data_IF_941611784008
#
_entry.id   IF_941611784008
#
_cell.length_a   1.000
_cell.length_b   1.000
_cell.length_c   1.000
_cell.angle_alpha   90.00
_cell.angle_beta   90.00
_cell.angle_gamma   90.00
#
_symmetry.space_group_name_H-M   'P 1'
#
loop_
_entity.id
_entity.type
_entity.pdbx_description
1 polymer ?
#
# COMPACT_ATOMS: atom_id res chain seq x y z
N UNK A 1 -2.15 21.15 3.57
CA UNK A 1 -3.55 20.52 3.81
C UNK A 1 -3.16 19.05 3.75
N UNK A 2 -3.80 18.18 5.06
CA UNK A 2 -3.68 16.50 4.71
C UNK A 2 -4.59 16.07 4.89
N UNK A 3 -4.72 14.85 3.74
CA UNK A 3 -5.86 13.85 3.65
C UNK A 3 -5.71 12.84 4.20
N UNK A 4 -6.89 12.33 5.43
CA UNK A 4 -7.10 10.45 5.81
C UNK A 4 -7.61 9.90 5.51
N UNK A 5 -7.14 8.77 4.75
CA UNK A 5 -8.39 8.01 4.10
C UNK A 5 -8.34 6.71 4.66
N UNK A 6 -9.49 6.74 5.58
CA UNK A 6 -9.81 5.01 6.50
C UNK A 6 -10.00 4.29 5.46
N UNK A 7 -9.39 2.84 5.62
CA UNK A 7 -9.74 2.07 5.22
C UNK A 7 -10.43 0.58 5.72
N UNK A 8 -11.34 0.22 5.70
CA UNK A 8 -11.37 -1.27 6.40
C UNK A 8 -10.95 -2.01 5.18
N UNK A 9 -10.19 -3.12 5.60
CA UNK A 9 -9.04 -3.73 5.05
C UNK A 9 -9.69 -5.44 5.21
N UNK A 10 -11.11 -5.88 4.70
CA UNK A 10 -11.31 -6.94 5.00
C UNK A 10 -10.47 -8.30 4.20
N UNK A 11 -9.84 -8.73 4.58
CA UNK A 11 -9.10 -10.35 4.41
C UNK A 11 -9.99 -11.35 4.19
N UNK A 12 -10.82 -11.71 2.91
CA UNK A 12 -11.74 -12.78 2.46
C UNK A 12 -10.65 -15.03 2.90
N UNK A 13 -9.37 -14.37 2.23
CA UNK A 13 -8.58 -15.46 2.60
C UNK A 13 -7.64 -15.56 3.79
N UNK A 14 -7.11 -16.54 3.72
CA UNK A 14 -5.65 -16.91 5.11
C UNK A 14 -4.69 -15.89 4.49
N UNK A 15 -4.26 -14.48 5.05
CA UNK A 15 -3.20 -13.72 4.63
C UNK A 15 -1.91 -14.21 5.48
N UNK A 16 -0.63 -14.16 4.51
CA UNK A 16 0.53 -14.18 4.94
C UNK A 16 1.22 -12.98 4.87
N UNK A 17 1.51 -12.40 6.08
CA UNK A 17 2.26 -10.89 6.08
C UNK A 17 3.55 -11.32 7.04
N UNK A 18 4.60 -11.90 6.81
CA UNK A 18 5.70 -12.40 7.38
C UNK A 18 6.97 -11.38 7.32
N UNK A 19 7.82 -11.20 7.98
CA UNK A 19 9.15 -10.31 7.65
C UNK A 19 9.64 -10.94 6.75
N UNK A 20 10.54 -10.45 5.96
CA UNK A 20 11.71 -11.46 5.52
C UNK A 20 13.13 -11.74 6.62
N UNK A 21 13.03 -13.34 6.46
CA UNK A 21 14.31 -14.28 7.38
C UNK A 21 13.45 -14.28 8.35
N UNK A 22 12.08 -14.36 8.84
CA UNK A 22 11.38 -14.32 9.37
C UNK A 22 9.53 -15.76 9.41
N UNK A 23 9.13 -16.35 9.80
CA UNK A 23 8.25 -17.20 8.99
C UNK A 23 6.47 -17.24 10.09
N UNK A 24 7.32 -16.29 10.89
CA UNK A 24 6.42 -15.82 12.18
C UNK A 24 5.46 -14.42 11.94
N UNK A 25 4.11 -14.55 11.77
CA UNK A 25 3.74 -13.38 11.73
C UNK A 25 3.71 -12.09 13.27
N UNK A 26 3.57 -10.65 12.57
CA UNK A 26 3.81 -9.92 13.77
C UNK A 26 2.46 -9.21 14.31
N UNK A 27 3.01 -9.84 15.52
CA UNK A 27 2.00 -8.98 16.50
C UNK A 27 1.91 -7.71 17.35
N UNK A 28 0.63 -7.20 18.29
CA UNK A 28 1.11 -6.43 19.11
C UNK A 28 0.02 -6.22 19.92
N UNK A 29 0.39 -5.26 21.25
CA UNK A 29 -0.56 -5.70 22.42
C UNK A 29 -1.55 -4.34 22.05
N UNK A 30 -2.75 -4.88 21.90
CA UNK A 30 -3.84 -3.55 22.48
C UNK A 30 -4.88 -4.42 22.91
N UNK A 31 -5.11 -3.02 24.10
CA UNK A 31 -6.29 -2.98 24.89
C UNK A 31 -6.02 -4.65 26.15
N UNK A 32 -4.92 -5.03 25.81
CA UNK A 32 -4.24 -6.38 26.91
C UNK A 32 -4.80 -7.38 26.04
N UNK A 33 -4.93 -6.99 24.33
CA UNK A 33 -5.01 -8.17 23.76
C UNK A 33 -4.05 -8.54 22.59
N UNK A 34 -3.31 -9.82 22.43
CA UNK A 34 -2.44 -9.94 21.07
C UNK A 34 -3.08 -9.75 19.73
N UNK A 35 -2.37 -8.90 19.30
CA UNK A 35 -3.17 -8.66 18.23
C UNK A 35 -1.90 -9.25 16.62
N UNK A 36 -2.17 -9.93 15.65
CA UNK A 36 -1.67 -9.16 14.23
C UNK A 36 -1.23 -8.08 13.95
N UNK A 37 -0.72 -7.67 13.25
CA UNK A 37 -0.54 -6.08 12.51
C UNK A 37 -0.12 -6.13 10.69
N UNK A 38 -0.51 -5.69 10.00
CA UNK A 38 0.02 -6.01 8.27
C UNK A 38 0.73 -4.58 8.43
N UNK A 39 2.28 -4.27 8.54
CA UNK A 39 3.03 -3.20 8.06
C UNK A 39 2.33 -2.40 7.13
N UNK A 40 2.92 -0.87 7.44
CA UNK A 40 2.19 -0.25 6.44
C UNK A 40 3.09 -0.28 5.23
N UNK A 41 3.96 -0.67 4.82
CA UNK A 41 4.50 -0.47 4.28
C UNK A 41 4.24 -1.60 2.80
N UNK A 42 3.88 -2.79 3.50
CA UNK A 42 3.73 -3.81 3.24
C UNK A 42 2.20 -3.69 1.82
N UNK A 43 1.43 -2.71 2.75
CA UNK A 43 0.30 -2.51 1.86
C UNK A 43 0.20 -1.19 0.90
N UNK A 44 1.13 0.01 1.47
CA UNK A 44 1.56 0.88 0.03
C UNK A 44 2.29 0.29 -1.09
N UNK A 45 3.28 -0.87 -0.90
CA UNK A 45 3.97 -1.69 -1.72
C UNK A 45 3.04 -2.10 -2.97
N UNK A 46 1.86 -2.88 -2.61
CA UNK A 46 0.62 -3.32 -3.33
C UNK A 46 0.40 -2.28 -4.17
N UNK A 47 -0.57 -1.42 -3.42
CA UNK A 47 -0.88 -0.19 -3.96
C UNK A 47 -0.15 0.56 -4.73
N UNK A 48 0.91 0.89 -4.95
CA UNK A 48 1.87 1.22 -5.44
C UNK A 48 2.26 0.80 -6.55
N UNK A 49 2.12 -0.69 -6.59
CA UNK A 49 2.51 -1.36 -8.20
C UNK A 49 1.27 -1.37 -8.86
N UNK A 50 0.30 -0.90 -8.27
CA UNK A 50 -1.43 -1.30 -9.00
C UNK A 50 -1.68 -0.08 -9.37
N UNK A 51 -1.12 1.12 -8.76
CA UNK A 51 -0.84 2.58 -9.69
C UNK A 51 0.31 2.91 -10.82
N UNK A 52 1.38 1.69 -10.64
CA UNK A 52 2.12 2.18 -11.69
C UNK A 52 1.76 1.00 -12.58
N UNK A 53 1.75 0.02 -12.19
CA UNK A 53 0.91 -1.03 -13.41
C UNK A 53 -0.08 0.07 -14.31
N UNK A 54 -0.90 0.93 -14.33
CA UNK A 54 -2.19 1.83 -14.25
C UNK A 54 -1.05 3.14 -15.53
N UNK A 55 -0.15 3.43 -14.74
CA UNK A 55 0.65 4.75 -15.12
C UNK A 55 1.52 4.37 -16.26
N UNK A 56 2.04 3.09 -16.47
CA UNK A 56 2.88 2.43 -17.32
C UNK A 56 1.92 2.38 -18.22
N UNK A 57 0.86 1.84 -18.44
CA UNK A 57 0.05 1.24 -19.60
C UNK A 57 -0.52 2.39 -20.16
N UNK A 58 -1.00 4.07 -19.45
CA UNK A 58 -1.65 5.21 -20.37
C UNK A 58 -0.75 6.08 -20.71
N UNK A 59 0.61 6.22 -19.97
CA UNK A 59 1.38 6.85 -20.40
C UNK A 59 2.89 6.03 -21.45
N UNK A 60 2.79 4.99 -21.44
CA UNK A 60 3.62 4.07 -22.57
C UNK A 60 5.21 4.88 -21.71
N UNK A 61 5.47 4.66 -20.22
CA UNK A 61 6.44 4.73 -19.82
C UNK A 61 7.27 3.40 -18.87
N UNK A 62 8.29 3.58 -18.86
CA UNK A 62 9.07 2.05 -18.29
C UNK A 62 9.48 3.38 -16.95
N UNK A 63 9.21 2.69 -16.69
CA UNK A 63 9.10 3.10 -14.80
C UNK A 63 8.89 1.61 -13.64
N UNK A 64 10.24 0.93 -13.62
CA UNK A 64 10.05 -0.22 -12.90
C UNK A 64 10.91 0.33 -11.80
N UNK A 65 10.95 -0.41 -10.46
CA UNK A 65 11.62 -0.53 -9.30
C UNK A 65 12.77 -1.70 -9.38
N UNK A 66 14.37 -1.24 -9.69
CA UNK A 66 14.72 -2.56 -10.05
C UNK A 66 15.87 -2.18 -8.53
N UNK A 67 16.29 -3.54 -7.99
CA UNK A 67 17.52 -3.61 -7.15
C UNK A 67 18.61 -4.66 -7.74
N UNK A 68 20.06 -4.05 -7.72
CA UNK A 68 20.55 -4.55 -8.70
C UNK A 68 21.08 -5.41 -7.88
N UNK A 69 22.02 -6.27 -8.53
CA UNK A 69 22.59 -7.96 -7.51
C UNK A 69 23.73 -7.32 -7.03
N UNK A 70 24.17 -8.35 -6.02
CA UNK A 70 25.70 -7.99 -5.95
C UNK A 70 26.85 -7.04 -5.66
N UNK A 71 27.20 -5.72 -5.99
CA UNK A 71 28.32 -5.07 -6.25
C UNK A 71 27.97 -3.51 -6.49
N UNK A 72 26.73 -3.67 -7.06
CA UNK A 72 25.84 -2.25 -7.87
C UNK A 72 24.96 -1.79 -7.21
N UNK A 73 25.68 -1.06 -5.33
CA UNK A 73 24.76 -0.79 -4.17
C UNK A 73 23.52 0.11 -4.97
N UNK A 74 22.67 0.33 -5.21
CA UNK A 74 21.47 1.12 -5.92
C UNK A 74 20.17 0.74 -6.38
N UNK A 75 19.11 1.05 -6.00
CA UNK A 75 17.74 1.18 -6.58
C UNK A 75 17.54 2.11 -7.65
N UNK A 76 17.74 1.43 -9.24
CA UNK A 76 17.25 2.24 -10.25
C UNK A 76 15.88 2.10 -10.67
N UNK A 77 15.81 2.65 -12.17
CA UNK A 77 14.69 2.28 -12.78
C UNK A 77 13.20 2.86 -12.48
N UNK A 78 13.32 3.78 -11.49
CA UNK A 78 12.14 5.03 -11.24
C UNK A 78 12.68 5.96 -12.29
N UNK A 79 11.35 6.18 -13.07
CA UNK A 79 11.68 7.51 -14.05
C UNK A 79 11.54 9.13 -12.81
N UNK A 80 11.30 8.67 -12.11
CA UNK A 80 10.69 10.27 -11.18
C UNK A 80 10.33 11.27 -12.39
N UNK A 81 9.16 10.81 -13.36
CA UNK A 81 8.74 11.82 -14.14
C UNK A 81 7.54 11.70 -14.28
N UNK A 82 6.91 10.63 -13.50
CA UNK A 82 5.43 10.19 -13.85
C UNK A 82 4.41 10.26 -12.82
N UNK A 83 2.94 10.55 -12.72
CA UNK A 83 2.77 10.31 -10.82
C UNK A 83 2.52 9.15 -10.01
N UNK A 84 3.32 8.26 -10.29
CA UNK A 84 3.43 7.32 -9.28
C UNK A 84 4.50 7.53 -8.52
N UNK A 85 5.87 7.83 -9.35
CA UNK A 85 7.28 8.37 -8.86
C UNK A 85 6.87 10.00 -7.86
N UNK A 86 5.99 11.16 -8.40
CA UNK A 86 5.60 11.67 -7.55
C UNK A 86 4.81 11.60 -6.04
N UNK A 87 3.90 10.62 -6.05
CA UNK A 87 2.70 10.50 -5.02
C UNK A 87 3.88 9.26 -4.23
N UNK A 88 4.50 8.21 -4.66
CA UNK A 88 4.83 7.19 -3.76
C UNK A 88 6.29 7.67 -3.75
N UNK A 89 6.76 8.83 -4.02
CA UNK A 89 8.49 9.10 -3.78
C UNK A 89 9.12 8.00 -4.46
N UNK A 90 10.45 8.11 -4.41
CA UNK A 90 11.59 7.80 -4.71
C UNK A 90 12.78 8.65 -5.10
N UNK A 91 13.98 7.85 -5.45
CA UNK A 91 15.52 7.51 -5.92
C UNK A 91 15.53 7.47 -7.25
N UNK A 92 16.32 8.42 -7.89
CA UNK A 92 16.79 8.42 -9.19
C UNK A 92 18.41 8.35 -9.06
N UNK A 93 18.65 7.18 -9.07
CA UNK A 93 20.74 7.29 -9.69
C UNK A 93 20.98 6.63 -11.07
N UNK A 94 20.96 7.51 -11.73
CA UNK A 94 21.42 6.59 -12.84
C UNK A 94 23.10 6.22 -12.86
N UNK A 95 23.02 5.09 -12.69
CA UNK A 95 24.06 4.27 -12.58
C UNK A 95 25.78 5.20 -12.58
N UNK A 96 26.94 4.35 -12.58
CA UNK A 96 28.26 4.56 -11.59
C UNK A 96 28.83 5.63 -12.39
N UNK A 97 29.28 6.95 -12.07
CA UNK A 97 29.88 7.82 -12.87
C UNK A 97 29.21 8.79 -12.92
N UNK A 98 27.34 9.19 -13.13
CA UNK A 98 26.72 9.87 -13.25
C UNK A 98 26.29 10.88 -11.53
N UNK A 99 26.84 12.24 -11.32
CA UNK A 99 26.72 12.62 -10.14
C UNK A 99 25.18 13.49 -9.84
N UNK A 100 23.78 12.92 -10.81
CA UNK A 100 22.79 13.36 -10.73
C UNK A 100 21.86 12.37 -9.71
N UNK A 101 21.90 12.98 -8.23
CA UNK A 101 20.90 11.87 -7.69
C UNK A 101 19.56 12.56 -7.47
N UNK A 102 18.72 12.30 -7.78
CA UNK A 102 17.51 13.09 -7.74
C UNK A 102 16.44 12.02 -6.49
N UNK A 103 16.29 12.45 -5.71
CA UNK A 103 15.53 12.08 -4.72
C UNK A 103 13.90 12.94 -4.38
N UNK A 104 12.94 12.05 -4.51
CA UNK A 104 11.25 12.43 -4.08
C UNK A 104 10.50 12.00 -2.89
N UNK A 105 10.36 12.70 -1.90
CA UNK A 105 9.96 11.78 -0.70
C UNK A 105 8.54 11.99 -1.22
N UNK A 106 7.97 10.62 -0.62
CA UNK A 106 6.30 10.18 -0.37
C UNK A 106 5.92 11.31 -0.11
N UNK A 107 4.70 11.50 -0.72
CA UNK A 107 2.94 12.34 -0.29
C UNK A 107 2.23 11.54 0.52
N UNK A 108 2.58 10.09 0.38
CA UNK A 108 1.38 9.11 1.06
C UNK A 108 2.65 8.36 2.78
N UNK A 109 1.64 8.76 3.12
CA UNK A 109 2.16 7.78 4.94
C UNK A 109 1.31 6.67 5.04
N UNK A 110 1.50 5.37 5.20
CA UNK A 110 0.80 4.29 5.47
C UNK A 110 1.05 4.00 7.10
N UNK A 111 -0.35 3.62 8.41
CA UNK A 111 0.19 3.38 8.85
C UNK A 111 0.32 1.71 9.28
N UNK A 112 0.25 0.92 10.08
CA UNK A 112 -0.16 -0.12 10.30
C UNK A 112 -1.70 -0.51 10.16
N UNK A 113 -2.26 -1.70 9.81
CA UNK A 113 -3.29 -2.49 9.74
C UNK A 113 -3.29 -2.77 10.69
N UNK A 114 -4.27 -2.75 11.39
CA UNK A 114 -4.87 -3.75 13.02
C UNK A 114 -5.88 -4.29 12.69
N UNK A 115 -6.30 -5.59 13.16
CA UNK A 115 -7.67 -6.05 13.41
C UNK A 115 -8.74 -5.36 14.53
N UNK A 116 -9.67 -5.58 14.33
CA UNK A 116 -10.37 -5.09 15.54
C UNK A 116 -10.57 -6.02 16.73
N UNK A 117 -10.09 -7.87 16.45
CA UNK A 117 -9.90 -8.48 17.37
C UNK A 117 -8.72 -9.33 17.92
N UNK A 118 -7.97 -9.48 18.70
CA UNK A 118 -7.03 -10.18 19.12
C UNK A 118 -7.05 -12.22 18.22
N UNK A 119 -5.83 -12.67 18.14
CA UNK A 119 -5.72 -13.66 17.91
C UNK A 119 -6.20 -13.97 16.62
N UNK A 120 -5.95 -15.34 16.35
CA UNK A 120 -6.45 -15.81 14.21
C UNK A 120 -5.12 -15.85 13.66
N UNK A 121 -4.38 -16.09 14.42
CA UNK A 121 -2.67 -16.57 13.86
C UNK A 121 -2.76 -18.30 13.84
N UNK A 122 -2.83 -18.78 12.53
CA UNK A 122 -2.67 -20.16 12.40
C UNK A 122 -1.24 -20.44 11.86
N UNK A 123 -0.53 -22.32 12.22
CA UNK A 123 0.07 -21.97 11.80
C UNK A 123 -0.38 -23.13 10.02
N UNK A 124 0.00 -23.60 9.35
CA UNK A 124 -0.35 -24.52 8.32
C UNK A 124 1.12 -25.37 7.71
N UNK A 125 1.24 -26.25 7.44
CA UNK A 125 2.06 -27.30 6.57
C UNK A 125 1.47 -27.09 4.91
N UNK A 126 2.74 -27.33 4.36
CA UNK A 126 2.47 -27.82 2.86
C UNK A 126 3.52 -29.32 2.72
N UNK A 127 2.40 -30.19 2.19
CA UNK A 127 3.14 -31.20 2.14
C UNK A 127 3.12 -31.29 0.41
N UNK A 128 4.59 -31.86 0.28
CA UNK A 128 4.39 -32.59 -1.28
C UNK A 128 3.50 -33.89 -1.03
N UNK A 129 2.91 -34.08 -2.74
CA UNK A 129 1.98 -35.47 -2.92
C UNK A 129 2.94 -36.30 -3.98
N UNK A 130 3.24 -37.26 -3.55
CA UNK A 130 3.80 -38.23 -4.61
C UNK A 130 2.54 -38.37 -5.56
N UNK A 131 2.75 -38.52 -6.77
CA UNK A 131 1.56 -38.25 -7.19
C UNK A 131 1.70 -40.18 -8.39
N UNK A 132 2.37 -40.42 -8.15
CA UNK A 132 2.77 -41.68 -8.68
C UNK A 132 2.16 -42.71 -7.59
N UNK A 133 2.78 -42.42 -6.39
CA UNK A 133 2.36 -43.17 -5.07
C UNK A 133 0.89 -42.88 -4.47
N UNK A 134 0.66 -41.93 -4.53
CA UNK A 134 -1.02 -41.13 -4.37
C UNK A 134 -0.55 -41.32 -2.85
N UNK A 135 0.53 -40.87 -2.28
CA UNK A 135 0.82 -40.70 -0.60
C UNK A 135 1.28 -39.20 -0.04
N UNK A 136 1.21 -38.73 0.78
CA UNK A 136 1.79 -37.50 1.36
C UNK A 136 2.94 -37.44 1.92
N UNK A 137 4.18 -37.02 0.69
CA UNK A 137 5.32 -37.02 1.62
C UNK A 137 5.64 -35.94 2.88
N UNK A 138 6.92 -35.62 2.60
CA UNK A 138 7.08 -34.84 4.16
C UNK A 138 6.53 -33.21 3.78
N UNK A 139 6.55 -32.94 5.12
CA UNK A 139 6.10 -31.28 5.08
C UNK A 139 7.22 -30.37 4.89
N UNK A 140 7.18 -29.76 3.51
CA UNK A 140 7.75 -28.91 3.18
C UNK A 140 8.05 -27.66 3.93
N UNK A 141 7.47 -27.55 5.29
CA UNK A 141 7.49 -26.36 6.15
C UNK A 141 6.13 -26.07 7.00
N UNK A 142 6.17 -25.08 7.87
CA UNK A 142 5.48 -24.64 8.81
C UNK A 142 5.85 -22.91 8.57
N UNK A 143 4.10 -22.53 8.62
CA UNK A 143 3.77 -20.78 7.83
C UNK A 143 2.89 -20.59 9.00
N UNK A 144 3.17 -19.31 9.65
CA UNK A 144 2.59 -18.78 10.07
C UNK A 144 1.24 -17.67 9.21
N UNK A 145 -0.02 -17.99 9.49
CA UNK A 145 -1.06 -17.16 8.55
C UNK A 145 -1.89 -16.33 9.85
N UNK A 146 -2.40 -15.36 9.08
CA UNK A 146 -3.51 -14.77 9.80
C UNK A 146 -4.84 -15.24 9.01
N UNK A 147 -5.89 -15.73 10.10
CA UNK A 147 -7.51 -15.63 9.29
C UNK A 147 -8.10 -15.06 8.82
N UNK A 148 -9.00 -14.73 8.10
CA UNK A 148 -10.45 -14.11 7.65
C UNK A 148 -10.45 -13.32 8.64
N UNK A 149 -10.44 -11.97 8.43
CA UNK A 149 -10.75 -10.67 9.14
C UNK A 149 -11.23 -9.41 8.95
N UNK A 150 -11.25 -8.44 9.06
CA UNK A 150 -11.32 -7.20 9.23
C UNK A 150 -10.09 -6.40 9.78
N UNK A 151 -9.45 -5.39 9.13
CA UNK A 151 -8.66 -4.95 9.47
C UNK A 151 -8.89 -3.05 9.35
N UNK A 152 -8.39 -2.30 10.20
CA UNK A 152 -8.53 -0.57 10.11
C UNK A 152 -7.18 -0.55 9.80
N UNK A 153 -7.21 0.65 9.08
CA UNK A 153 -5.64 1.17 8.47
C UNK A 153 -6.02 3.07 8.17
N UNK A 154 -5.38 3.69 8.57
CA UNK A 154 -5.24 4.91 8.28
C UNK A 154 -3.86 5.23 7.28
N UNK A 155 -4.80 6.02 6.14
CA UNK A 155 -3.30 6.06 5.40
C UNK A 155 -3.67 7.81 4.78
N UNK A 156 -2.37 8.70 5.08
CA UNK A 156 -2.67 10.08 4.86
C UNK A 156 -1.55 10.36 3.47
N UNK A 157 -2.47 11.16 3.30
CA UNK A 157 -1.96 12.32 1.94
C UNK A 157 -1.43 13.59 2.38
N UNK A 158 -0.56 13.78 2.16
CA UNK A 158 0.21 15.65 2.16
C UNK A 158 0.34 15.87 0.54
N UNK A 159 -1.35 16.73 0.36
CA UNK A 159 -1.40 17.51 -0.57
C UNK A 159 -2.36 18.45 -0.81
N UNK A 160 -1.98 19.32 -1.54
CA UNK A 160 -3.39 20.62 -1.95
C UNK A 160 -4.45 20.39 -2.96
N UNK A 161 -3.49 19.51 -3.70
CA UNK A 161 -4.58 18.48 -4.61
C UNK A 161 -5.18 17.32 -4.93
N UNK A 162 -6.84 17.64 -4.94
CA UNK A 162 -7.65 16.32 -4.59
C UNK A 162 -7.32 15.26 -5.52
N UNK A 163 -6.82 15.82 -6.82
CA UNK A 163 -6.46 14.73 -7.84
C UNK A 163 -5.67 14.05 -7.39
N UNK A 164 -4.57 13.77 -6.52
CA UNK A 164 -3.81 12.91 -6.33
C UNK A 164 -4.26 12.07 -5.07
N UNK A 165 -4.97 12.65 -4.46
CA UNK A 165 -6.18 11.56 -3.55
C UNK A 165 -6.85 10.50 -4.30
N UNK A 166 -7.82 11.39 -5.54
CA UNK A 166 -8.52 10.46 -6.34
C UNK A 166 -7.60 9.08 -6.77
N UNK A 167 -6.10 9.20 -7.22
CA UNK A 167 -5.31 8.35 -7.46
C UNK A 167 -5.32 6.61 -6.94
N UNK A 168 -4.75 7.59 -5.87
CA UNK A 168 -4.71 7.00 -4.09
C UNK A 168 -5.94 5.99 -3.84
N UNK A 169 -6.96 6.43 -3.96
CA UNK A 169 -8.36 5.97 -3.74
C UNK A 169 -8.32 4.94 -4.66
N UNK A 170 -7.99 5.34 -6.15
CA UNK A 170 -8.75 4.20 -7.07
C UNK A 170 -7.10 3.37 -6.83
N UNK A 171 -6.06 3.51 -6.31
CA UNK A 171 -5.20 2.31 -6.51
C UNK A 171 -5.20 1.38 -4.91
N UNK A 172 -6.10 1.87 -3.93
CA UNK A 172 -6.61 1.06 -2.70
C UNK A 172 -7.12 0.05 -2.94
N UNK A 173 -8.78 1.05 -3.70
CA UNK A 173 -9.62 0.15 -4.38
C UNK A 173 -9.70 -0.92 -5.30
N UNK A 174 -8.69 -1.15 -6.51
CA UNK A 174 -7.92 -2.04 -7.27
C UNK A 174 -7.17 -2.87 -6.98
N UNK A 175 -6.68 -2.75 -5.43
CA UNK A 175 -5.72 -3.74 -5.23
C UNK A 175 -6.37 -5.05 -4.30
N UNK A 176 -5.96 -6.12 -4.86
CA UNK A 176 -6.68 -7.59 -4.35
C UNK A 176 -6.22 -8.26 -3.45
N UNK A 177 -4.58 -8.27 -3.69
CA UNK A 177 -3.73 -9.37 -3.30
C UNK A 177 -2.33 -8.40 -2.68
N UNK A 178 -2.41 -9.51 -1.41
CA UNK A 178 -1.63 -9.01 -0.40
C UNK A 178 -0.67 -9.66 0.46
N UNK A 179 0.58 -9.60 0.67
CA UNK A 179 1.66 -10.61 1.76
C UNK A 179 2.18 -11.18 0.33
N UNK A 180 2.74 -12.54 1.04
CA UNK A 180 3.16 -13.64 0.47
C UNK A 180 2.28 -14.34 0.16
N UNK A 181 2.85 -15.91 -0.88
CA UNK A 181 1.89 -16.83 -1.62
C UNK A 181 0.80 -16.27 -1.74
N UNK A 182 0.63 -15.14 -2.89
CA UNK A 182 -0.66 -13.94 -3.31
C UNK A 182 -1.15 -15.09 -4.15
N UNK A 183 -0.51 -16.34 -4.98
CA UNK A 183 -1.74 -17.11 -5.40
C UNK A 183 -2.52 -18.00 -4.61
N UNK A 184 -2.26 -18.05 -3.84
CA UNK A 184 -3.19 -19.28 -2.55
C UNK A 184 -3.82 -18.54 -1.22
N UNK A 185 -3.27 -16.78 -0.93
CA UNK A 185 -3.15 -16.44 0.17
C UNK A 185 -3.13 -14.82 -0.15
N UNK A 186 -3.94 -14.29 0.97
CA UNK A 186 -3.69 -12.78 0.53
C UNK A 186 -4.84 -12.06 -0.16
N UNK A 187 -6.13 -12.90 -0.34
CA UNK A 187 -7.37 -12.18 -0.95
C UNK A 187 -8.09 -10.81 -0.43
N UNK A 188 -8.02 -9.87 -0.22
CA UNK A 188 -8.09 -8.70 0.49
C UNK A 188 -9.28 -7.85 -0.28
N UNK A 189 -10.11 -6.97 0.25
CA UNK A 189 -11.35 -6.22 -0.35
C UNK A 189 -10.86 -5.15 0.67
N UNK A 190 -11.12 -4.06 -0.05
CA UNK A 190 -10.40 -2.36 0.29
C UNK A 190 -12.00 -1.79 -0.03
N UNK A 191 -11.94 -1.20 1.77
CA UNK A 191 -13.73 -0.54 1.70
C UNK A 191 -12.77 0.60 2.51
N UNK A 192 -13.13 1.80 1.53
CA UNK A 192 -13.01 3.55 1.88
C UNK A 192 -14.06 3.84 3.15
N UNK A 193 -14.06 3.77 4.35
CA UNK A 193 -15.38 4.49 5.35
C UNK A 193 -15.51 5.68 5.38
N UNK A 194 -14.37 6.48 5.16
CA UNK A 194 -14.40 7.64 4.90
C UNK A 194 -13.25 8.16 5.09
N UNK A 195 -13.28 9.66 3.99
CA UNK A 195 -11.88 10.73 3.65
C UNK A 195 -12.35 12.08 5.01
N UNK A 196 -11.20 11.88 5.44
CA UNK A 196 -11.14 13.44 6.02
C UNK A 196 -10.01 14.61 5.68
N UNK A 197 -10.56 16.17 5.20
CA UNK A 197 -9.71 17.26 4.93
C UNK A 197 -9.10 17.53 6.22
N UNK A 198 -7.96 17.92 6.81
CA UNK A 198 -7.55 18.84 7.64
C UNK A 198 -6.04 18.86 7.96
N UNK A 199 -5.87 20.34 8.59
CA UNK A 199 -4.29 21.03 8.33
C UNK A 199 -3.67 19.81 9.54
N UNK A 200 -4.33 18.99 10.64
CA UNK A 200 -3.91 18.21 11.49
C UNK A 200 -4.40 16.78 11.24
N UNK A 201 -3.27 15.94 12.28
CA UNK A 201 -3.36 14.41 12.15
C UNK A 201 -5.83 14.17 12.86
N UNK A 202 -6.89 13.60 12.10
CA UNK A 202 -7.48 13.69 13.30
C UNK A 202 -7.81 12.23 13.99
N UNK A 203 -7.12 11.47 13.40
CA UNK A 203 -6.94 10.32 13.95
C UNK A 203 -6.11 9.22 13.28
N UNK A 204 -5.56 7.97 14.13
CA UNK A 204 -4.91 7.02 13.79
C UNK A 204 -5.32 5.48 13.93
N UNK A 205 -4.85 4.42 13.16
CA UNK A 205 -5.75 3.09 13.27
C UNK A 205 -5.25 2.62 14.41
N UNK A 206 -4.27 2.97 15.69
CA UNK A 206 -4.32 2.42 16.53
C UNK A 206 -5.38 2.81 17.63
N UNK A 207 -5.40 4.54 17.37
CA UNK A 207 -6.67 5.27 17.79
C UNK A 207 -8.16 4.73 18.05
N UNK A 208 -8.37 4.61 16.80
CA UNK A 208 -9.30 4.01 16.01
C UNK A 208 -9.79 2.43 16.84
N UNK A 209 -8.67 1.42 16.67
CA UNK A 209 -9.22 0.29 17.03
C UNK A 209 -9.14 -0.14 18.96
N UNK A 210 -8.62 0.95 19.26
CA UNK A 210 -8.51 1.21 20.81
C UNK A 210 -9.65 1.33 21.37
N UNK A 211 -10.84 2.17 20.34
CA UNK A 211 -12.07 2.67 20.79
C UNK A 211 -13.39 1.95 20.46
N UNK A 212 -13.23 1.48 19.24
CA UNK A 212 -13.99 0.68 18.22
C UNK A 212 -13.92 -0.95 18.39
N UNK A 213 -15.23 -1.56 17.74
CA UNK A 213 -14.97 -2.90 18.04
C UNK A 213 -15.32 -3.28 16.55
N UNK A 214 -15.85 -2.39 15.84
CA UNK A 214 -16.38 -3.05 14.22
C UNK A 214 -15.94 -1.72 13.34
N UNK A 215 -16.02 -1.88 11.93
CA UNK A 215 -15.82 -1.19 10.63
C UNK A 215 -17.07 -0.44 10.93
N UNK A 216 -18.24 -0.76 11.12
CA UNK A 216 -19.21 0.48 11.40
C UNK A 216 -19.20 1.27 12.27
N UNK A 217 -18.96 1.16 13.30
CA UNK A 217 -18.63 2.23 14.11
C UNK A 217 -17.64 3.24 13.74
N UNK A 218 -16.99 2.73 13.30
CA UNK A 218 -15.55 3.63 13.17
C UNK A 218 -16.14 4.35 11.59
N UNK A 219 -17.08 4.05 10.98
CA UNK A 219 -17.51 4.72 9.90
C UNK A 219 -18.68 6.17 10.36
N UNK A 220 -19.22 5.35 11.65
CA UNK A 220 -20.23 6.51 12.38
C UNK A 220 -19.37 7.32 12.74
N UNK A 221 -18.29 6.93 13.65
CA UNK A 221 -17.70 8.36 13.96
C UNK A 221 -16.83 9.37 13.31
N UNK A 222 -16.82 8.36 11.72
CA UNK A 222 -15.95 9.82 10.85
C UNK A 222 -16.97 10.14 10.50
N UNK A 223 -18.29 9.72 10.06
CA UNK A 223 -18.94 11.09 10.02
C UNK A 223 -19.64 12.14 10.53
N UNK A 224 -19.69 11.76 11.89
CA UNK A 224 -19.63 12.58 12.84
C UNK A 224 -18.22 13.65 13.32
N UNK A 225 -17.38 13.54 12.78
CA UNK A 225 -16.45 14.53 12.41
C UNK A 225 -16.84 15.73 11.64
N UNK A 226 -17.84 15.34 10.51
CA UNK A 226 -17.86 17.22 10.08
C UNK A 226 -16.75 17.38 8.99
N UNK A 227 -15.62 16.80 8.69
CA UNK A 227 -14.72 16.59 7.83
C UNK A 227 -14.64 16.12 7.07
N UNK A 228 -15.73 15.63 6.61
CA UNK A 228 -15.13 14.38 5.63
C UNK A 228 -15.82 15.10 4.32
N UNK A 229 -14.61 14.54 3.24
CA UNK A 229 -14.68 14.83 1.51
C UNK A 229 -15.19 13.36 1.41
N UNK A 230 -16.11 13.77 0.07
CA UNK A 230 -16.47 12.75 -0.82
C UNK A 230 -15.37 12.57 -2.20
N UNK A 231 -14.71 11.78 -2.16
CA UNK A 231 -13.72 11.69 -3.34
C UNK A 231 -13.87 10.18 -3.82
N UNK A 232 -14.11 9.93 -4.71
CA UNK A 232 -14.02 8.99 -6.01
C UNK A 232 -13.59 9.29 -7.34
N UNK A 233 -13.30 7.92 -7.84
CA UNK A 233 -12.95 7.79 -9.25
C UNK A 233 -13.71 6.98 -10.17
N UNK A 234 -14.25 6.60 -11.39
CA UNK A 234 -14.46 5.76 -11.96
C UNK A 234 -13.17 5.21 -12.69
N UNK A 235 -13.24 3.90 -12.95
CA UNK A 235 -12.08 3.34 -13.71
C UNK A 235 -11.94 3.71 -15.37
N UNK A 236 -12.92 4.16 -16.14
CA UNK A 236 -13.02 5.07 -17.17
C UNK A 236 -12.30 6.29 -16.95
N UNK A 237 -12.12 7.32 -15.86
CA UNK A 237 -11.88 8.15 -14.89
C UNK A 237 -10.22 7.99 -14.81
N UNK A 238 -9.56 7.23 -14.84
CA UNK A 238 -8.50 7.46 -14.24
C UNK A 238 -7.23 7.00 -14.85
N UNK A 239 -7.92 6.96 -15.77
CA UNK A 239 -6.82 7.17 -17.43
C UNK A 239 -6.59 8.78 -17.70
N UNK A 240 -7.79 9.35 -17.84
CA UNK A 240 -7.55 10.81 -18.10
C UNK A 240 -7.26 12.01 -16.69
N UNK A 241 -7.55 11.21 -15.54
CA UNK A 241 -6.67 11.41 -14.53
C UNK A 241 -5.53 11.43 -14.30
N UNK A 242 -4.77 10.68 -14.71
CA UNK A 242 -3.05 10.04 -14.71
C UNK A 242 -2.50 11.03 -16.01
N UNK A 243 -3.02 11.50 -17.23
CA UNK A 243 -2.91 11.96 -17.89
C UNK A 243 -2.25 13.64 -17.84
N UNK A 244 -3.70 14.08 -16.51
CA UNK A 244 -3.77 15.53 -16.01
C UNK A 244 -2.66 15.59 -15.28
N UNK A 245 -2.30 14.75 -14.23
CA UNK A 245 -1.36 14.96 -13.24
C UNK A 245 -0.04 14.67 -14.04
N UNK A 246 0.05 13.72 -15.21
CA UNK A 246 1.30 13.85 -16.17
C UNK A 246 1.59 15.34 -16.47
N UNK A 247 0.69 16.02 -16.70
CA UNK A 247 0.93 17.70 -16.77
C UNK A 247 0.73 18.71 -16.34
N UNK A 248 0.54 17.69 -15.18
CA UNK A 248 0.89 19.27 -13.78
C UNK A 248 2.02 19.80 -13.30
N UNK A 249 1.82 20.50 -12.86
CA UNK A 249 3.17 21.54 -12.44
C UNK A 249 4.36 20.74 -11.36
N UNK A 250 3.65 19.96 -10.50
CA UNK A 250 4.45 19.02 -9.16
C UNK A 250 5.21 17.51 -10.18
N UNK A 251 4.60 17.54 -11.21
CA UNK A 251 5.24 15.89 -11.91
C UNK A 251 5.93 17.17 -13.22
N UNK A 252 6.20 18.24 -13.85
CA UNK A 252 6.90 18.63 -14.89
C UNK A 252 8.10 19.21 -13.81
N UNK A 253 7.99 19.51 -12.64
CA UNK A 253 8.78 19.92 -11.49
C UNK A 253 9.85 19.06 -11.26
N UNK A 254 9.22 17.95 -11.32
CA UNK A 254 10.75 16.82 -11.15
C UNK A 254 10.92 16.29 -12.52
N UNK A 255 10.58 16.86 -13.70
CA UNK A 255 11.11 16.24 -14.83
C UNK A 255 12.64 17.25 -14.79
N UNK A 256 12.25 18.56 -14.63
CA UNK A 256 13.07 19.76 -14.60
C UNK A 256 14.15 19.27 -13.60
N UNK A 257 14.49 18.76 -12.38
CA UNK A 257 15.33 18.27 -11.29
C UNK A 257 15.75 17.04 -12.38
N UNK A 258 15.11 15.92 -12.66
CA UNK A 258 15.99 15.26 -13.30
C UNK A 258 17.24 15.32 -14.24
N UNK A 259 16.43 16.36 -15.13
CA UNK A 259 17.06 16.69 -16.83
C UNK A 259 17.56 18.59 -16.44
N UNK A 260 18.26 18.62 -15.81
CA UNK A 260 18.99 20.12 -15.00
C UNK A 260 19.47 20.78 -16.67
N UNK A 261 19.95 20.14 -17.64
CA UNK A 261 20.45 20.81 -18.55
C UNK A 261 19.79 21.38 -19.81
N UNK A 262 18.07 21.13 -19.39
CA UNK A 262 17.21 21.29 -20.84
C UNK A 262 16.45 22.39 -20.10
N UNK A 263 16.86 23.39 -19.11
CA UNK A 263 16.55 24.64 -18.25
C UNK A 263 16.81 25.60 -18.77
#
# INVERSE_FOLDING_TARGET
MKYQIIVNRKLESFGQFVTEGRDEINTTIVNGQDRPFIFGSKLRAVERRTVMNRVRKVLHKDCYLQVHEKGDSGISGLCLSCPACYLFGGTYAPGTGKKIQVNERSKVNYSEAYPFVGGGIRDVTFNAVDEQKNITGQALGVNQVIEPRDFINVVDVETDNEDWVKLLVWGIEHSSRYGANVRIYGQMKNEILGIIKSDKLEVTSYSLISKFVDSVKVKEHIEGLKKGVNISISDDGVDTLIKTLQASAEVQSLVKRRNPATS
#
